data_IF_228166216129
#
_entry.id   IF_228166216129
#
_cell.length_a   1.000
_cell.length_b   1.000
_cell.length_c   1.000
_cell.angle_alpha   90.00
_cell.angle_beta   90.00
_cell.angle_gamma   90.00
#
_symmetry.space_group_name_H-M   'P 1'
#
loop_
_entity.id
_entity.type
_entity.pdbx_description
1 polymer ?
#
# COMPACT_ATOMS: atom_id res chain seq x y z
N UNK A 1 -27.14 -0.97 15.84
CA UNK A 1 -27.28 -2.69 15.44
C UNK A 1 -26.07 -3.12 15.58
N UNK A 2 -26.09 -4.30 16.00
CA UNK A 2 -24.92 -4.81 17.30
C UNK A 2 -23.41 -5.30 16.79
N UNK A 3 -22.53 -5.59 17.14
CA UNK A 3 -21.15 -5.10 16.91
C UNK A 3 -20.88 -6.94 16.92
N UNK A 4 -20.43 -7.25 16.14
CA UNK A 4 -19.27 -8.47 15.75
C UNK A 4 -18.18 -8.88 16.06
N UNK A 5 -17.88 -9.20 17.35
CA UNK A 5 -16.76 -10.03 17.76
C UNK A 5 -16.09 -10.75 16.92
N UNK A 6 -14.43 -9.53 16.69
CA UNK A 6 -13.37 -11.08 16.13
C UNK A 6 -12.79 -11.34 17.13
N UNK A 7 -12.46 -12.30 17.42
CA UNK A 7 -11.86 -13.31 19.00
C UNK A 7 -10.63 -13.59 17.83
N UNK A 8 -9.64 -12.50 18.43
CA UNK A 8 -8.20 -12.53 17.98
C UNK A 8 -7.20 -13.95 19.11
N UNK A 9 -7.07 -14.83 18.62
CA UNK A 9 -6.13 -15.95 19.20
C UNK A 9 -4.63 -14.90 19.27
N UNK A 10 -4.40 -14.54 20.88
CA UNK A 10 -3.38 -13.87 21.34
C UNK A 10 -2.84 -14.73 22.66
N UNK A 11 -1.52 -15.94 22.68
CA UNK A 11 -1.40 -16.33 23.77
C UNK A 11 -0.05 -15.09 24.68
N UNK A 12 -0.81 -15.19 25.55
CA UNK A 12 0.00 -13.89 26.39
C UNK A 12 1.15 -14.99 26.75
N UNK A 13 2.19 -13.87 26.49
CA UNK A 13 3.50 -13.93 27.22
C UNK A 13 3.54 -13.16 28.24
N UNK A 14 3.46 -13.80 29.78
CA UNK A 14 4.22 -12.64 30.89
C UNK A 14 5.73 -12.27 30.74
N UNK A 15 5.99 -11.10 31.29
CA UNK A 15 7.35 -9.98 32.04
C UNK A 15 7.56 -11.14 33.50
N UNK A 16 8.78 -11.26 33.19
CA UNK A 16 9.49 -11.74 34.31
C UNK A 16 9.69 -10.14 35.45
N UNK A 17 9.48 -10.53 36.57
CA UNK A 17 9.69 -9.90 38.26
C UNK A 17 11.12 -9.07 37.96
N UNK A 18 10.79 -7.76 38.32
CA UNK A 18 12.31 -7.17 39.01
C UNK A 18 12.29 -7.38 40.26
N UNK A 19 13.80 -7.45 40.01
CA UNK A 19 14.35 -7.10 41.55
C UNK A 19 14.98 -5.60 41.85
N UNK A 20 14.73 -5.51 43.16
CA UNK A 20 15.24 -3.91 43.98
C UNK A 20 16.82 -4.27 44.36
N UNK A 21 17.36 -3.21 43.80
CA UNK A 21 18.64 -3.04 45.09
C UNK A 21 19.31 -1.58 44.72
N UNK A 22 18.82 -0.86 45.91
CA UNK A 22 19.69 0.45 46.27
C UNK A 22 21.24 0.61 46.00
N UNK A 23 21.48 1.59 46.03
CA UNK A 23 22.76 2.17 46.73
C UNK A 23 22.94 3.91 45.95
N UNK A 24 23.31 4.65 47.02
CA UNK A 24 23.50 6.11 47.23
C UNK A 24 24.91 6.20 47.30
N UNK A 25 25.15 7.19 46.35
CA UNK A 25 26.58 7.95 46.82
C UNK A 25 26.46 9.59 46.14
N UNK A 26 27.48 10.43 47.01
CA UNK A 26 27.37 11.58 46.94
C UNK A 26 29.12 12.12 45.91
N UNK A 27 28.90 13.10 45.44
CA UNK A 27 29.90 13.76 44.74
C UNK A 27 30.17 14.29 44.08
N UNK A 28 30.26 16.34 44.45
CA UNK A 28 30.82 17.31 44.43
C UNK A 28 30.86 17.68 42.94
N UNK A 29 30.39 18.25 42.02
CA UNK A 29 31.35 19.78 41.47
C UNK A 29 31.83 19.76 39.80
N UNK A 30 30.95 20.08 38.88
CA UNK A 30 31.84 20.94 37.89
C UNK A 30 30.80 22.03 36.76
N UNK A 31 30.68 22.40 37.19
CA UNK A 31 29.94 23.69 35.91
C UNK A 31 30.62 22.81 34.02
N UNK A 32 29.07 22.36 33.68
CA UNK A 32 29.23 22.78 32.12
C UNK A 32 28.03 22.60 31.54
N UNK A 33 27.56 23.74 30.59
CA UNK A 33 26.26 24.52 30.03
C UNK A 33 25.29 23.53 29.94
N UNK A 34 24.09 23.38 30.34
CA UNK A 34 23.15 22.63 29.99
C UNK A 34 22.77 22.83 28.25
N UNK A 35 22.95 21.34 27.85
CA UNK A 35 23.00 20.36 26.54
C UNK A 35 21.58 20.43 26.78
N UNK A 36 20.29 21.33 26.81
CA UNK A 36 19.10 20.53 26.06
C UNK A 36 19.11 19.39 25.28
N UNK A 37 19.02 18.00 26.31
CA UNK A 37 18.85 16.79 25.49
C UNK A 37 18.10 16.68 24.26
N UNK A 38 18.97 16.78 22.85
CA UNK A 38 18.43 16.76 21.81
C UNK A 38 17.65 15.55 21.75
N UNK A 39 16.26 15.98 21.68
CA UNK A 39 14.78 15.28 21.11
C UNK A 39 15.02 13.67 21.32
N UNK A 40 14.64 13.33 21.96
CA UNK A 40 13.33 11.71 22.31
C UNK A 40 13.47 10.84 20.68
N UNK A 41 14.52 11.07 20.00
CA UNK A 41 14.09 10.26 18.51
C UNK A 41 14.18 9.21 18.75
N UNK A 42 14.18 8.11 19.92
CA UNK A 42 14.43 7.24 20.25
C UNK A 42 12.82 6.46 20.16
N UNK A 43 11.73 7.63 20.85
CA UNK A 43 10.07 7.41 20.72
C UNK A 43 9.61 7.55 19.98
N UNK A 44 10.20 8.12 18.82
CA UNK A 44 9.58 8.66 17.14
C UNK A 44 10.52 7.88 16.18
N UNK A 45 11.39 7.29 16.18
CA UNK A 45 12.03 6.75 15.18
C UNK A 45 12.81 7.37 13.79
N UNK A 46 12.60 8.79 14.16
CA UNK A 46 13.17 9.50 12.87
C UNK A 46 14.37 9.80 12.75
N UNK A 47 14.87 9.87 11.49
CA UNK A 47 16.08 9.44 11.15
C UNK A 47 16.73 10.35 9.73
N UNK A 48 17.20 11.48 9.82
CA UNK A 48 17.36 12.78 8.76
C UNK A 48 18.40 12.12 7.48
N UNK A 49 17.91 12.86 6.48
CA UNK A 49 18.72 12.07 5.06
C UNK A 49 19.42 13.53 4.63
N UNK A 50 20.88 13.24 3.71
CA UNK A 50 21.75 14.10 3.80
C UNK A 50 21.40 14.56 1.97
N UNK A 51 20.80 13.86 1.26
CA UNK A 51 20.69 14.28 -0.95
C UNK A 51 19.67 13.15 -1.34
N UNK A 52 18.81 13.53 -1.18
CA UNK A 52 17.48 12.71 -2.12
C UNK A 52 18.16 12.77 -4.05
N UNK A 53 18.56 11.60 -4.62
CA UNK A 53 18.06 12.01 -6.11
C UNK A 53 16.67 11.98 -6.57
N UNK A 54 16.06 13.30 -6.23
CA UNK A 54 14.63 13.63 -6.05
C UNK A 54 14.53 14.36 -7.66
N UNK A 55 15.79 14.29 -8.02
CA UNK A 55 15.20 15.46 -9.89
C UNK A 55 14.29 16.45 -9.86
N UNK A 56 14.26 16.96 -8.42
CA UNK A 56 13.29 18.66 -8.49
C UNK A 56 13.47 19.64 -9.63
N UNK A 57 12.32 19.83 -9.95
CA UNK A 57 11.81 21.23 -10.57
C UNK A 57 11.41 22.15 -10.09
N UNK A 58 12.25 23.48 -10.59
CA UNK A 58 11.61 24.69 -9.83
C UNK A 58 10.02 25.14 -9.76
N UNK A 59 9.30 24.09 -10.77
CA UNK A 59 8.04 24.52 -10.89
C UNK A 59 7.24 23.02 -10.17
N UNK A 60 7.85 22.08 -9.25
CA UNK A 60 7.51 21.24 -8.38
C UNK A 60 6.61 21.85 -7.01
N UNK A 61 5.55 21.05 -7.02
CA UNK A 61 4.69 21.21 -5.60
C UNK A 61 5.58 19.83 -4.96
N UNK A 62 6.24 19.82 -3.62
CA UNK A 62 6.60 18.65 -2.95
C UNK A 62 6.12 18.47 -1.81
N UNK A 63 5.36 17.10 -1.89
CA UNK A 63 4.95 16.65 -0.56
C UNK A 63 6.13 16.01 0.35
N UNK A 64 6.31 16.61 1.17
CA UNK A 64 7.40 15.98 2.59
C UNK A 64 6.58 15.07 3.81
N UNK A 65 6.67 14.35 3.47
CA UNK A 65 5.85 13.25 4.89
C UNK A 65 6.82 13.08 6.45
N UNK A 66 6.54 13.53 7.06
CA UNK A 66 7.85 13.34 8.54
C UNK A 66 8.80 14.40 8.74
N UNK A 67 8.77 15.70 8.35
CA UNK A 67 10.07 16.55 7.87
C UNK A 67 10.58 16.61 9.21
N UNK A 68 9.74 16.41 10.56
CA UNK A 68 10.93 16.37 11.70
C UNK A 68 11.54 17.78 11.83
N UNK A 69 12.34 17.96 11.98
CA UNK A 69 13.32 19.42 12.91
C UNK A 69 13.49 19.78 10.95
N UNK A 70 13.21 19.69 10.22
CA UNK A 70 12.94 20.57 8.93
C UNK A 70 14.39 20.79 7.94
N UNK A 71 15.15 20.09 8.65
CA UNK A 71 16.74 19.61 7.61
C UNK A 71 16.42 19.45 6.41
N UNK A 72 15.50 18.72 6.09
CA UNK A 72 15.36 18.22 4.43
C UNK A 72 14.39 19.35 3.95
N UNK A 73 13.30 19.82 4.96
CA UNK A 73 12.51 20.73 4.24
C UNK A 73 13.14 21.69 3.81
N UNK A 74 14.44 22.91 4.24
CA UNK A 74 14.79 23.84 3.98
C UNK A 74 15.51 23.79 2.61
N UNK A 75 16.32 22.40 2.08
CA UNK A 75 16.92 21.88 1.05
C UNK A 75 15.61 22.21 -0.02
N UNK A 76 14.63 21.43 0.39
CA UNK A 76 13.50 21.43 -0.36
C UNK A 76 12.92 22.66 -1.15
N UNK A 77 13.37 23.61 -0.38
CA UNK A 77 12.44 25.11 -0.39
C UNK A 77 13.38 25.78 -1.25
N UNK A 78 14.53 25.70 -0.88
CA UNK A 78 15.85 26.22 -2.12
C UNK A 78 15.02 25.89 -3.71
N UNK A 79 14.61 24.60 -3.85
CA UNK A 79 14.74 24.29 -5.22
C UNK A 79 13.22 23.81 -5.67
N UNK A 80 12.02 23.91 -4.82
CA UNK A 80 10.52 23.75 -5.22
C UNK A 80 9.88 24.79 -5.56
N UNK A 81 8.77 25.03 -5.97
CA UNK A 81 7.75 26.07 -5.79
C UNK A 81 7.21 26.18 -4.75
N UNK A 82 6.92 25.35 -4.30
CA UNK A 82 5.82 25.06 -3.15
C UNK A 82 6.06 23.20 -2.21
N UNK A 83 6.51 23.57 -0.97
CA UNK A 83 6.39 22.32 -0.17
C UNK A 83 4.90 22.59 0.74
N UNK A 84 4.28 21.38 0.75
CA UNK A 84 3.22 20.86 2.05
C UNK A 84 3.92 19.94 2.64
N UNK A 85 4.00 20.14 4.01
CA UNK A 85 4.74 19.73 5.00
C UNK A 85 3.90 18.83 5.85
N UNK A 86 3.80 17.56 6.10
CA UNK A 86 2.53 16.62 6.85
C UNK A 86 3.21 15.72 8.10
N UNK A 87 2.98 16.36 9.45
CA UNK A 87 3.62 16.17 10.21
C UNK A 87 2.73 15.97 11.54
N UNK A 88 2.90 14.54 12.12
CA UNK A 88 2.21 14.18 13.44
C UNK A 88 2.29 15.04 14.27
N UNK A 89 3.70 14.98 14.79
CA UNK A 89 3.90 15.95 16.29
C UNK A 89 3.96 17.31 16.07
N UNK A 90 2.97 17.94 16.95
CA UNK A 90 2.76 19.94 16.51
C UNK A 90 3.97 20.01 16.92
N UNK A 91 4.71 19.83 18.07
CA UNK A 91 6.20 20.06 18.54
C UNK A 91 7.35 20.53 17.19
N UNK A 92 7.31 19.24 16.26
CA UNK A 92 7.90 19.12 15.34
C UNK A 92 7.86 20.42 14.64
N UNK A 93 6.23 20.18 14.05
CA UNK A 93 5.77 21.30 12.98
C UNK A 93 6.31 22.68 13.71
N UNK A 94 5.98 22.95 15.25
CA UNK A 94 6.15 24.08 15.29
C UNK A 94 7.68 24.53 15.41
N UNK A 95 8.76 23.71 15.56
CA UNK A 95 10.28 23.44 15.70
C UNK A 95 10.49 24.01 13.99
N UNK A 96 9.86 23.16 12.69
CA UNK A 96 9.90 23.27 11.71
C UNK A 96 9.59 24.99 10.96
N UNK A 97 8.26 25.82 11.77
CA UNK A 97 7.88 26.97 11.32
C UNK A 97 8.52 27.89 11.75
N UNK A 98 9.44 27.66 13.23
CA UNK A 98 10.05 28.97 13.72
C UNK A 98 11.31 28.96 12.88
N UNK A 99 11.98 27.58 12.34
CA UNK A 99 13.11 27.06 11.68
C UNK A 99 13.47 28.31 10.36
N UNK A 100 11.65 28.57 9.87
CA UNK A 100 11.67 29.47 8.13
C UNK A 100 11.43 30.54 8.55
N UNK A 101 10.71 30.94 10.22
CA UNK A 101 10.51 32.25 9.99
C UNK A 101 10.94 33.36 9.89
N UNK A 102 10.72 34.39 8.98
CA UNK A 102 11.19 35.63 8.45
C UNK A 102 11.71 35.50 7.37
N UNK A 103 11.99 33.78 6.60
CA UNK A 103 12.46 33.60 5.47
C UNK A 103 11.73 34.16 4.49
N UNK A 104 12.23 33.60 3.03
CA UNK A 104 11.51 34.28 1.85
C UNK A 104 10.85 32.50 1.74
N UNK A 105 11.35 31.31 2.20
CA UNK A 105 11.19 29.83 2.45
C UNK A 105 9.73 29.58 3.19
N UNK A 106 9.53 30.65 3.85
CA UNK A 106 8.24 30.62 4.68
C UNK A 106 7.12 31.00 3.82
N UNK A 107 7.04 31.74 2.96
CA UNK A 107 6.12 31.80 1.91
C UNK A 107 5.43 30.55 1.37
N UNK A 108 6.60 29.74 1.03
CA UNK A 108 6.53 28.46 0.19
C UNK A 108 6.20 26.89 0.49
N UNK A 109 6.27 27.43 2.42
CA UNK A 109 6.05 26.56 3.21
C UNK A 109 4.61 26.33 3.78
N UNK A 110 3.69 24.89 3.30
CA UNK A 110 2.52 24.80 3.82
C UNK A 110 2.89 23.56 4.99
N UNK A 111 2.01 23.29 6.50
CA UNK A 111 2.35 22.62 7.35
C UNK A 111 0.62 22.22 7.53
N UNK A 112 0.48 20.73 7.75
CA UNK A 112 -0.42 19.76 7.75
C UNK A 112 0.12 19.27 8.87
N UNK A 113 -1.10 20.12 10.16
CA UNK A 113 -0.49 18.87 11.08
C UNK A 113 -1.80 17.72 11.48
N UNK A 114 -1.32 16.16 11.32
CA UNK A 114 -2.23 15.41 11.65
C UNK A 114 -1.67 13.99 10.53
N UNK A 115 -2.40 12.46 10.88
CA UNK A 115 -2.19 11.73 10.24
C UNK A 115 -2.22 11.52 8.36
N UNK A 116 -0.83 11.21 8.09
CA UNK A 116 -1.02 11.34 6.54
C UNK A 116 -1.27 9.93 5.67
N UNK A 117 -2.31 9.24 6.52
CA UNK A 117 -2.87 8.25 6.11
C UNK A 117 -4.22 8.45 6.20
N UNK A 118 -4.89 9.54 7.00
CA UNK A 118 -6.53 10.30 6.99
C UNK A 118 -6.09 11.36 6.46
N UNK A 119 -5.35 12.30 6.19
CA UNK A 119 -5.42 13.53 5.22
C UNK A 119 -5.68 13.42 4.28
N UNK A 120 -6.41 14.56 3.95
CA UNK A 120 -6.63 14.86 2.53
C UNK A 120 -5.52 15.60 2.01
N UNK A 121 -4.91 15.08 1.29
CA UNK A 121 -3.75 15.35 0.43
C UNK A 121 -3.86 16.16 -0.70
N UNK A 122 -2.99 17.68 -0.41
CA UNK A 122 -3.37 18.51 -1.88
C UNK A 122 -2.59 17.73 -2.93
N UNK A 123 -2.60 18.26 -4.38
CA UNK A 123 -1.73 17.63 -5.46
C UNK A 123 -0.44 18.27 -4.84
N UNK A 124 0.77 17.40 -5.54
CA UNK A 124 2.01 17.38 -5.37
C UNK A 124 2.52 16.57 -6.80
N UNK A 125 3.40 17.25 -7.05
CA UNK A 125 4.65 16.75 -8.47
C UNK A 125 5.04 15.01 -7.43
N UNK A 126 5.81 15.80 -6.81
CA UNK A 126 7.15 14.80 -6.02
C UNK A 126 6.60 14.23 -4.74
N UNK A 127 6.55 13.21 -3.90
CA UNK A 127 6.36 13.27 -2.71
C UNK A 127 8.09 12.82 -2.23
N UNK A 128 8.31 13.20 -1.18
CA UNK A 128 9.41 13.14 -0.31
C UNK A 128 9.52 12.41 1.39
N UNK A 129 9.71 11.69 1.58
CA UNK A 129 9.45 11.38 2.88
C UNK A 129 10.58 10.19 4.03
N UNK A 130 10.18 10.16 5.24
CA UNK A 130 11.50 9.84 6.13
C UNK A 130 10.91 9.73 7.30
N UNK A 131 9.69 9.20 6.97
CA UNK A 131 8.69 8.56 8.12
C UNK A 131 9.19 7.36 8.97
N UNK A 132 8.76 6.86 9.92
CA UNK A 132 8.69 5.84 10.68
C UNK A 132 8.20 4.87 10.47
N UNK A 133 9.55 3.38 10.19
CA UNK A 133 8.72 2.48 9.62
C UNK A 133 7.21 1.62 10.08
N UNK A 134 6.99 1.91 11.32
CA UNK A 134 5.52 1.62 11.33
C UNK A 134 4.29 1.84 10.81
N UNK A 135 4.74 2.92 9.56
CA UNK A 135 3.62 3.07 8.80
C UNK A 135 3.65 3.16 7.18
N UNK A 136 5.10 2.36 6.88
CA UNK A 136 5.36 2.38 5.65
C UNK A 136 4.56 1.58 4.66
N UNK A 137 3.90 0.94 5.16
CA UNK A 137 3.18 -0.08 3.96
C UNK A 137 1.62 0.84 3.64
N UNK A 138 1.36 1.33 5.08
CA UNK A 138 -0.10 1.92 4.72
C UNK A 138 0.46 3.45 3.82
N UNK A 139 1.66 3.69 4.00
CA UNK A 139 1.99 5.34 3.08
C UNK A 139 2.31 4.54 1.55
N UNK A 140 2.80 3.33 1.31
CA UNK A 140 2.89 3.05 -0.36
C UNK A 140 1.67 2.99 -0.50
N UNK A 141 0.61 2.74 0.02
CA UNK A 141 -0.87 2.28 -0.64
C UNK A 141 -1.57 3.17 -0.79
N UNK A 142 -1.08 4.30 0.54
CA UNK A 142 -1.92 5.72 0.65
C UNK A 142 -1.79 6.56 -0.49
N UNK A 143 -0.37 6.50 -1.15
CA UNK A 143 0.45 7.45 -2.28
C UNK A 143 0.17 6.76 -3.59
N UNK A 144 0.17 5.45 -3.45
CA UNK A 144 -0.59 4.62 -4.79
C UNK A 144 -2.18 4.73 -5.29
N UNK A 145 -2.77 5.15 -3.79
CA UNK A 145 -3.93 5.74 -4.23
C UNK A 145 -4.67 6.84 -4.77
N UNK A 146 -3.35 7.57 -4.27
CA UNK A 146 -3.39 9.09 -4.43
C UNK A 146 -3.85 9.26 -6.26
N UNK A 147 -4.79 10.66 -6.15
CA UNK A 147 -5.41 11.16 -7.61
C UNK A 147 -5.38 12.32 -7.13
N UNK A 148 -4.95 13.01 -8.20
CA UNK A 148 -4.24 13.41 -9.32
C UNK A 148 -3.09 12.23 -8.96
N UNK A 149 -2.15 11.50 -9.86
CA UNK A 149 -0.99 10.99 -10.16
C UNK A 149 0.04 12.61 -10.24
N UNK A 150 1.20 11.59 -9.17
CA UNK A 150 1.99 12.65 -9.00
C UNK A 150 3.23 11.77 -10.02
N UNK A 151 4.18 12.51 -10.36
CA UNK A 151 5.10 11.95 -10.85
C UNK A 151 6.18 11.12 -10.16
N UNK A 152 7.08 11.20 -8.99
CA UNK A 152 7.81 10.25 -8.54
C UNK A 152 7.69 10.62 -6.61
N UNK A 153 7.72 9.87 -6.10
CA UNK A 153 8.20 9.48 -4.75
C UNK A 153 9.89 9.01 -4.38
N UNK A 154 10.64 9.65 -3.89
CA UNK A 154 11.69 9.52 -3.24
C UNK A 154 11.16 8.85 -1.46
N UNK A 155 11.47 7.44 -1.38
CA UNK A 155 10.85 7.27 0.18
C UNK A 155 11.88 6.49 0.84
N UNK A 156 12.33 6.69 1.99
CA UNK A 156 13.36 5.59 2.67
C UNK A 156 12.49 4.76 3.66
N UNK A 157 13.03 3.56 3.34
CA UNK A 157 12.40 2.41 4.22
C UNK A 157 13.86 1.57 5.21
N UNK A 158 13.16 0.75 5.95
CA UNK A 158 14.11 -0.18 6.30
C UNK A 158 14.32 -1.06 5.22
N UNK A 159 15.96 -1.55 5.32
CA UNK A 159 16.37 -2.33 4.34
C UNK A 159 15.76 -3.77 3.34
N UNK A 160 14.74 -4.53 4.71
CA UNK A 160 14.42 -5.62 4.34
C UNK A 160 13.22 -5.49 3.47
N UNK A 161 12.44 -4.20 4.37
CA UNK A 161 11.18 -3.88 3.68
C UNK A 161 11.26 -3.57 2.19
N UNK A 162 12.17 -2.17 2.03
CA UNK A 162 12.74 -1.63 0.68
C UNK A 162 12.97 -2.88 -0.52
N UNK A 163 13.85 -3.90 0.05
CA UNK A 163 14.38 -5.03 -0.80
C UNK A 163 13.04 -5.54 -1.16
N UNK A 164 12.00 -6.19 -0.27
CA UNK A 164 10.79 -6.95 -0.70
C UNK A 164 9.56 -5.78 -1.60
N UNK A 165 10.14 -4.31 -1.58
CA UNK A 165 9.21 -4.07 -2.86
C UNK A 165 9.77 -3.95 -4.05
N UNK A 166 11.18 -4.05 -4.08
CA UNK A 166 11.52 -3.86 -5.56
C UNK A 166 12.14 -5.53 -5.88
N UNK A 167 11.64 -6.71 -5.07
CA UNK A 167 11.80 -8.03 -4.93
C UNK A 167 11.25 -8.35 -6.46
N UNK A 168 11.57 -9.31 -7.14
CA UNK A 168 11.48 -9.79 -8.37
C UNK A 168 10.89 -11.29 -8.01
N UNK A 169 9.88 -11.78 -9.07
CA UNK A 169 9.33 -13.11 -9.23
C UNK A 169 10.66 -14.41 -8.63
N UNK A 170 10.54 -14.89 -8.39
CA UNK A 170 11.76 -16.30 -7.86
C UNK A 170 12.77 -16.11 -6.84
N UNK A 171 12.34 -14.86 -6.60
CA UNK A 171 13.73 -14.50 -5.38
C UNK A 171 12.76 -14.75 -3.68
N UNK A 172 13.68 -14.87 -2.91
CA UNK A 172 13.19 -14.69 -1.58
C UNK A 172 12.09 -14.01 -1.22
N UNK A 173 12.38 -12.69 -1.76
CA UNK A 173 11.76 -11.52 -0.49
C UNK A 173 10.33 -11.34 -1.63
N UNK A 174 10.35 -12.19 -2.55
CA UNK A 174 9.14 -12.01 -3.54
C UNK A 174 7.76 -12.38 -2.68
N UNK A 175 6.81 -11.24 -2.75
CA UNK A 175 5.56 -11.48 -1.84
C UNK A 175 4.44 -10.65 -2.46
N UNK A 176 3.61 -10.66 -1.47
CA UNK A 176 1.95 -10.08 -1.72
C UNK A 176 2.26 -8.60 -2.20
N UNK A 177 3.15 -7.92 -1.38
CA UNK A 177 3.51 -6.98 -0.98
C UNK A 177 4.84 -6.05 -2.55
N UNK A 178 5.28 -7.04 -2.70
CA UNK A 178 6.00 -6.83 -4.31
C UNK A 178 4.84 -7.01 -5.46
N UNK A 179 4.12 -7.62 -5.53
CA UNK A 179 3.13 -7.80 -6.45
C UNK A 179 2.02 -6.53 -6.65
N UNK A 180 1.68 -5.97 -5.52
CA UNK A 180 0.26 -5.25 -5.29
C UNK A 180 1.29 -3.68 -5.54
N UNK A 181 2.33 -3.80 -5.10
CA UNK A 181 3.05 -2.63 -5.16
C UNK A 181 3.79 -2.64 -6.85
N UNK A 182 4.05 -3.38 -7.59
CA UNK A 182 4.39 -3.28 -8.47
C UNK A 182 3.25 -3.05 -10.30
N UNK A 183 2.33 -3.80 -9.31
CA UNK A 183 1.12 -3.41 -10.20
C UNK A 183 0.88 -2.29 -10.65
N UNK A 184 1.31 -0.94 -9.57
CA UNK A 184 0.62 0.04 -9.88
C UNK A 184 1.80 1.57 -10.38
N UNK A 185 2.58 0.61 -9.90
CA UNK A 185 4.31 1.53 -9.53
C UNK A 185 5.50 0.60 -10.67
N UNK A 186 6.23 1.77 -10.98
CA UNK A 186 7.42 1.17 -10.96
C UNK A 186 8.38 1.55 -9.67
N UNK A 187 9.02 0.57 -9.02
CA UNK A 187 10.13 0.56 -7.74
C UNK A 187 11.43 0.74 -8.48
N UNK A 188 12.44 1.08 -7.96
CA UNK A 188 13.69 1.19 -7.96
C UNK A 188 14.67 1.54 -7.33
N UNK A 189 15.59 0.53 -6.43
CA UNK A 189 16.49 0.82 -5.12
C UNK A 189 17.55 1.51 -6.00
N UNK A 190 17.27 3.06 -5.22
CA UNK A 190 18.41 4.32 -4.79
C UNK A 190 19.97 4.66 -4.62
N UNK A 191 19.58 3.83 -2.77
CA UNK A 191 20.32 3.70 -2.74
C UNK A 191 20.62 3.27 -1.22
N UNK A 192 21.92 2.37 -0.47
CA UNK A 192 21.74 2.35 0.81
C UNK A 192 21.90 3.40 1.96
N UNK A 193 21.50 3.51 2.76
CA UNK A 193 21.77 4.29 4.01
C UNK A 193 22.26 3.72 5.55
N UNK A 194 23.70 3.83 5.79
CA UNK A 194 23.86 3.24 7.41
C UNK A 194 23.30 3.52 8.14
N UNK A 195 23.57 2.63 9.24
CA UNK A 195 21.97 3.16 10.48
C UNK A 195 23.21 4.63 10.91
N UNK A 196 24.64 4.25 11.16
CA UNK A 196 25.50 5.50 11.75
C UNK A 196 25.15 7.28 10.84
N UNK A 197 23.87 6.91 9.86
CA UNK A 197 23.94 8.09 9.28
C UNK A 197 22.30 8.81 10.29
N UNK A 198 22.41 8.56 11.17
CA UNK A 198 21.24 8.63 12.00
C UNK A 198 21.16 8.73 13.84
N UNK A 199 20.49 9.59 13.74
CA UNK A 199 20.42 9.90 15.43
C UNK A 199 19.46 10.09 16.46
N UNK A 200 19.19 8.91 17.55
CA UNK A 200 19.68 8.37 17.41
C UNK A 200 20.02 6.96 16.14
N UNK A 201 21.01 5.85 16.10
CA UNK A 201 21.01 4.88 15.04
C UNK A 201 20.05 4.28 15.08
N UNK A 202 19.18 3.68 14.26
CA UNK A 202 18.43 2.84 13.97
C UNK A 202 19.44 1.01 14.26
N UNK A 203 18.31 0.24 14.63
CA UNK A 203 18.77 -1.05 15.22
C UNK A 203 19.07 -2.08 13.57
N UNK A 204 18.28 -1.36 12.22
CA UNK A 204 18.31 -2.06 11.31
C UNK A 204 18.96 -0.66 10.24
N UNK A 205 19.66 -1.52 8.80
CA UNK A 205 20.13 -0.67 7.68
C UNK A 205 18.33 -0.34 7.02
N UNK A 206 18.79 1.14 6.44
CA UNK A 206 17.93 1.94 5.74
C UNK A 206 18.54 1.99 4.13
N UNK A 207 17.49 2.09 3.41
CA UNK A 207 17.53 1.50 2.02
C UNK A 207 16.00 3.02 1.50
N UNK A 208 17.02 3.86 0.79
CA UNK A 208 16.04 4.93 -0.33
C UNK A 208 15.76 3.95 -1.82
N UNK A 209 14.41 4.66 -1.92
CA UNK A 209 13.90 4.03 -2.78
C UNK A 209 12.90 4.92 -4.04
N UNK A 210 12.76 4.95 -5.07
CA UNK A 210 12.00 5.28 -5.88
C UNK A 210 10.93 5.26 -6.23
N UNK A 211 9.69 5.50 -6.13
CA UNK A 211 8.82 5.17 -6.61
C UNK A 211 7.54 6.00 -7.79
N UNK A 212 7.49 5.51 -9.39
CA UNK A 212 7.11 6.00 -10.01
C UNK A 212 5.28 5.64 -10.25
N UNK A 213 4.38 6.09 -10.09
CA UNK A 213 3.11 5.46 -10.41
C UNK A 213 2.98 5.29 -12.26
N UNK A 214 2.10 3.58 -12.56
CA UNK A 214 2.21 3.69 -13.76
C UNK A 214 0.74 4.78 -14.23
N UNK A 215 1.11 5.04 -15.08
CA UNK A 215 -0.20 5.87 -16.05
C UNK A 215 -0.21 5.18 -17.62
N UNK A 216 -1.47 4.95 -18.18
CA UNK A 216 -2.71 4.32 -17.19
C UNK A 216 -2.67 3.64 -16.22
N UNK A 217 -2.95 3.69 -15.19
CA UNK A 217 -3.24 2.44 -14.18
C UNK A 217 -3.64 0.98 -14.54
N UNK A 218 -3.45 -0.07 -14.09
CA UNK A 218 -4.32 -1.22 -15.11
C UNK A 218 -5.08 -1.04 -14.60
N UNK A 219 -5.93 -2.19 -15.82
CA UNK A 219 -7.96 -1.83 -16.16
C UNK A 219 -8.14 -3.09 -14.67
N UNK A 220 -7.64 -3.00 -13.54
CA UNK A 220 -8.40 -4.42 -12.60
C UNK A 220 -8.68 -3.35 -11.21
N UNK A 221 -9.26 -3.35 -10.40
CA UNK A 221 -9.47 -3.36 -9.18
C UNK A 221 -8.95 -3.97 -8.28
N UNK A 222 -8.60 -3.07 -7.41
CA UNK A 222 -7.28 -3.62 -6.37
C UNK A 222 -7.73 -4.43 -5.83
N UNK A 223 -8.98 -4.60 -4.66
CA UNK A 223 -9.53 -4.91 -4.29
C UNK A 223 -9.59 -7.07 -4.65
N UNK A 224 -9.83 -7.21 -5.88
CA UNK A 224 -9.68 -8.19 -6.93
C UNK A 224 -8.14 -8.81 -6.91
N UNK A 225 -7.14 -7.98 -7.28
CA UNK A 225 -5.69 -8.96 -7.40
C UNK A 225 -5.05 -8.51 -5.94
N UNK A 226 -5.51 -8.07 -4.74
CA UNK A 226 -5.05 -7.96 -3.42
C UNK A 226 -5.75 -9.57 -3.11
N UNK A 227 -6.76 -10.04 -3.40
CA UNK A 227 -7.75 -10.79 -3.11
C UNK A 227 -7.62 -12.15 -3.45
N UNK A 228 -7.34 -11.77 -4.72
CA UNK A 228 -6.08 -13.48 -5.60
C UNK A 228 -4.49 -13.14 -4.59
N UNK A 229 -4.45 -12.23 -4.22
CA UNK A 229 -3.20 -12.25 -3.87
C UNK A 229 -3.10 -13.02 -2.63
N UNK A 230 -4.08 -12.87 -1.72
CA UNK A 230 -4.13 -13.68 -0.40
C UNK A 230 -4.45 -14.60 -0.72
N UNK A 231 -5.18 -15.60 -1.32
CA UNK A 231 -4.81 -16.22 -1.86
C UNK A 231 -3.71 -17.33 -1.89
N UNK A 232 -3.22 -16.96 -3.13
CA UNK A 232 -1.88 -17.61 -3.88
C UNK A 232 -0.78 -16.95 -3.13
N UNK A 233 -0.30 -16.34 -2.56
CA UNK A 233 0.86 -15.55 -1.57
C UNK A 233 0.75 -16.77 -0.40
N UNK A 234 -0.53 -16.90 0.39
CA UNK A 234 -0.79 -17.74 1.68
C UNK A 234 0.48 -19.10 1.89
N UNK A 235 0.12 -19.35 0.80
CA UNK A 235 1.79 -20.91 0.49
C UNK A 235 1.96 -20.24 -0.73
N UNK A 236 2.82 -19.42 -0.93
CA UNK A 236 3.57 -19.10 -2.42
C UNK A 236 4.52 -20.16 -3.09
N UNK A 237 4.96 -20.87 -2.22
CA UNK A 237 5.59 -22.35 -3.01
C UNK A 237 5.06 -23.44 -3.23
N UNK A 238 3.51 -23.30 -3.06
CA UNK A 238 2.51 -24.57 -3.24
C UNK A 238 2.11 -23.56 -4.70
N UNK A 239 1.17 -25.25 -5.26
CA UNK A 239 0.50 -24.47 -6.72
C UNK A 239 -0.58 -24.09 -6.12
N UNK A 240 -0.98 -22.80 -7.14
CA UNK A 240 -2.47 -22.10 -7.37
C UNK A 240 -3.44 -23.05 -7.03
N UNK A 241 -3.60 -24.56 -7.28
CA UNK A 241 -4.59 -25.50 -6.75
C UNK A 241 -4.50 -25.36 -5.68
N UNK A 242 -3.27 -26.20 -4.98
CA UNK A 242 -3.40 -26.05 -3.90
C UNK A 242 -3.14 -25.26 -2.78
N UNK A 243 -3.45 -23.69 -2.83
CA UNK A 243 -3.90 -22.56 -2.45
C UNK A 243 -5.51 -22.23 -2.26
N UNK A 244 -5.93 -22.69 -3.46
CA UNK A 244 -7.75 -22.44 -4.07
C UNK A 244 -8.10 -23.98 -2.69
N UNK A 245 -7.43 -25.30 -2.93
CA UNK A 245 -8.53 -26.16 -2.40
C UNK A 245 -8.29 -26.33 -0.83
N UNK A 246 -7.96 -25.03 0.00
CA UNK A 246 -7.41 -25.10 1.34
C UNK A 246 -9.15 -24.92 1.94
N UNK A 247 -9.51 -25.40 2.83
CA UNK A 247 -10.86 -25.44 3.62
C UNK A 247 -11.14 -24.02 4.02
N UNK A 248 -10.22 -23.27 3.99
CA UNK A 248 -11.22 -22.28 4.40
C UNK A 248 -11.29 -20.72 3.51
N UNK A 249 -10.50 -20.99 2.50
CA UNK A 249 -10.23 -20.74 1.00
C UNK A 249 -11.90 -20.84 0.17
N UNK A 250 -11.55 -22.59 0.69
CA UNK A 250 -13.12 -23.09 -0.08
C UNK A 250 -14.66 -22.16 0.45
N UNK A 251 -14.42 -22.65 2.25
CA UNK A 251 -15.34 -21.74 2.66
C UNK A 251 -15.94 -20.15 1.89
N UNK A 252 -14.32 -19.87 2.40
CA UNK A 252 -14.68 -18.23 1.77
C UNK A 252 -15.43 -17.88 0.41
N UNK A 253 -15.04 -18.88 -0.75
CA UNK A 253 -15.59 -19.03 -1.81
C UNK A 253 -16.76 -19.02 -1.89
N UNK A 254 -17.29 -20.08 -1.30
CA UNK A 254 -18.67 -20.74 -1.27
C UNK A 254 -19.40 -19.08 -0.89
N UNK A 255 -19.24 -18.84 0.43
CA UNK A 255 -20.22 -17.83 1.27
C UNK A 255 -20.02 -16.75 0.30
N UNK A 256 -18.92 -16.07 -0.24
CA UNK A 256 -18.67 -15.28 -1.72
C UNK A 256 -19.91 -15.23 -2.51
N UNK A 257 -19.93 -16.54 -3.51
CA UNK A 257 -20.81 -17.08 -4.27
C UNK A 257 -22.09 -16.94 -4.16
N UNK A 258 -22.64 -17.43 -2.56
CA UNK A 258 -23.98 -17.30 -2.32
C UNK A 258 -24.70 -15.76 -2.13
N UNK A 259 -23.37 -15.02 -1.91
CA UNK A 259 -23.87 -13.60 -1.88
C UNK A 259 -24.19 -13.45 -3.08
N UNK A 260 -23.11 -13.68 -4.00
CA UNK A 260 -23.20 -12.99 -5.88
C UNK A 260 -24.42 -13.35 -6.51
N UNK A 261 -24.77 -14.79 -6.16
CA UNK A 261 -26.10 -15.63 -6.36
C UNK A 261 -27.32 -14.55 -5.75
N UNK A 262 -27.20 -14.43 -4.63
CA UNK A 262 -28.33 -13.35 -4.03
C UNK A 262 -28.72 -12.42 -4.77
N UNK A 263 -27.22 -11.60 -4.56
CA UNK A 263 -27.64 -10.04 -5.74
C UNK A 263 -27.79 -10.38 -6.65
N UNK A 264 -27.59 -11.33 -8.00
CA UNK A 264 -28.09 -11.31 -9.25
C UNK A 264 -29.46 -11.64 -9.92
N UNK A 265 -29.95 -12.52 -8.54
CA UNK A 265 -31.37 -13.03 -8.43
C UNK A 265 -31.15 -14.32 -9.38
N UNK A 266 -29.95 -14.95 -9.12
CA UNK A 266 -29.23 -16.05 -9.51
C UNK A 266 -29.73 -17.40 -8.21
N UNK A 267 -30.89 -18.50 -8.67
CA UNK A 267 -31.15 -19.80 -7.87
C UNK A 267 -29.83 -20.31 -7.92
N UNK A 268 -29.64 -20.43 -6.54
CA UNK A 268 -28.77 -22.22 -6.26
C UNK A 268 -29.28 -23.67 -6.63
N UNK A 269 -29.05 -24.30 -7.32
CA UNK A 269 -29.56 -24.77 -6.86
C UNK A 269 -28.91 -26.25 -6.00
N UNK A 270 -29.34 -26.86 -5.47
CA UNK A 270 -29.06 -28.05 -4.46
C UNK A 270 -28.56 -28.65 -4.22
N UNK A 271 -28.12 -28.93 -5.86
CA UNK A 271 -26.66 -29.81 -6.08
C UNK A 271 -25.45 -29.23 -6.50
N UNK A 272 -25.67 -27.71 -6.25
CA UNK A 272 -24.66 -26.38 -6.16
C UNK A 272 -23.32 -27.27 -5.73
N UNK A 273 -22.33 -27.53 -6.09
CA UNK A 273 -20.62 -27.79 -5.21
C UNK A 273 -19.79 -26.81 -5.87
N UNK A 274 -19.70 -25.84 -4.80
CA UNK A 274 -18.13 -25.17 -4.82
C UNK A 274 -16.97 -25.34 -5.44
N UNK A 275 -16.67 -26.83 -4.82
CA UNK A 275 -15.31 -27.46 -5.24
C UNK A 275 -15.19 -27.71 -6.86
N UNK A 276 -16.28 -28.21 -7.24
CA UNK A 276 -16.85 -28.55 -8.48
C UNK A 276 -16.60 -27.52 -9.45
N UNK A 277 -16.92 -26.06 -8.89
CA UNK A 277 -16.94 -25.03 -9.85
C UNK A 277 -15.60 -24.70 -9.75
N UNK A 278 -14.75 -24.47 -8.47
CA UNK A 278 -13.51 -24.08 -8.70
C UNK A 278 -12.41 -24.94 -9.66
N UNK A 279 -12.54 -25.91 -8.92
CA UNK A 279 -11.56 -27.52 -9.86
C UNK A 279 -11.61 -26.82 -11.61
N UNK A 280 -13.21 -26.57 -11.87
CA UNK A 280 -13.53 -26.50 -13.30
C UNK A 280 -12.39 -24.91 -13.90
N UNK A 281 -12.99 -24.03 -12.67
CA UNK A 281 -11.84 -22.46 -13.25
C UNK A 281 -10.45 -22.55 -12.83
N UNK A 282 -10.08 -23.87 -12.45
CA UNK A 282 -8.84 -24.17 -12.28
C UNK A 282 -7.99 -24.32 -13.43
N UNK A 283 -8.48 -25.98 -14.35
CA UNK A 283 -8.36 -26.44 -15.02
C UNK A 283 -8.77 -25.59 -16.14
N UNK A 284 -9.61 -24.16 -16.68
CA UNK A 284 -9.42 -23.52 -18.04
C UNK A 284 -8.84 -22.46 -17.55
N UNK A 285 -7.91 -21.99 -16.18
CA UNK A 285 -7.77 -21.06 -16.11
C UNK A 285 -5.57 -21.30 -16.60
N UNK A 286 -5.14 -22.75 -16.99
CA UNK A 286 -4.10 -23.13 -17.28
C UNK A 286 -2.66 -22.11 -15.97
N UNK A 287 -3.44 -21.68 -15.11
CA UNK A 287 -2.47 -21.59 -14.32
C UNK A 287 -2.39 -22.52 -12.86
N UNK A 288 -3.12 -23.92 -12.64
CA UNK A 288 -3.66 -24.56 -11.66
C UNK A 288 -1.96 -24.90 -11.15
N UNK A 289 -1.32 -25.45 -11.74
CA UNK A 289 0.17 -25.97 -11.32
C UNK A 289 1.03 -24.99 -11.18
N UNK A 290 0.68 -23.55 -11.51
CA UNK A 290 1.65 -22.50 -10.66
C UNK A 290 1.67 -21.89 -9.53
N UNK A 291 2.99 -21.40 -9.65
CA UNK A 291 3.10 -20.96 -7.72
C UNK A 291 3.46 -19.39 -8.18
N UNK A 292 2.82 -19.00 -6.94
CA UNK A 292 3.10 -17.41 -7.06
C UNK A 292 4.52 -16.79 -6.64
N UNK A 293 5.30 -17.66 -5.91
CA UNK A 293 6.87 -17.52 -5.71
C UNK A 293 6.97 -17.12 -7.11
N UNK A 294 7.02 -17.70 -8.83
CA UNK A 294 7.59 -17.53 -9.69
C UNK A 294 6.32 -16.52 -10.33
N UNK A 295 5.27 -16.43 -9.82
CA UNK A 295 4.50 -16.12 -11.28
C UNK A 295 4.60 -14.15 -11.04
N UNK A 296 5.05 -13.79 -12.38
CA UNK A 296 5.16 -11.89 -12.57
C UNK A 296 3.40 -11.18 -11.87
N UNK A 297 4.11 -10.42 -12.42
CA UNK A 297 2.67 -9.30 -12.21
C UNK A 297 1.47 -9.48 -13.22
N UNK A 298 2.12 -10.13 -14.45
CA UNK A 298 1.61 -9.75 -15.85
C UNK A 298 0.79 -11.45 -15.44
N UNK A 299 1.39 -12.51 -15.12
CA UNK A 299 0.49 -13.74 -14.87
C UNK A 299 -0.47 -13.84 -13.84
N UNK A 300 0.04 -12.65 -12.98
CA UNK A 300 -0.82 -12.67 -11.93
C UNK A 300 -2.36 -11.75 -12.22
N UNK A 301 -2.27 -10.76 -13.40
CA UNK A 301 -3.37 -9.95 -14.03
C UNK A 301 -4.15 -11.34 -14.74
N UNK A 302 -3.49 -11.54 -15.54
CA UNK A 302 -4.21 -12.84 -16.74
C UNK A 302 -4.99 -13.59 -15.63
N UNK A 303 -4.40 -14.01 -14.63
CA UNK A 303 -5.08 -14.88 -13.68
C UNK A 303 -6.18 -14.30 -13.39
N UNK A 304 -6.65 -13.17 -12.93
CA UNK A 304 -7.35 -12.65 -12.51
C UNK A 304 -8.29 -12.02 -13.57
N UNK A 305 -8.21 -11.63 -14.82
CA UNK A 305 -8.81 -11.36 -15.73
C UNK A 305 -9.38 -12.78 -16.73
N UNK A 306 -8.28 -13.45 -16.59
CA UNK A 306 -9.09 -14.92 -17.19
C UNK A 306 -10.34 -15.40 -16.33
N UNK A 307 -9.95 -15.12 -15.28
CA UNK A 307 -11.44 -15.42 -14.07
C UNK A 307 -12.41 -14.56 -14.12
N UNK A 308 -12.54 -13.39 -15.10
CA UNK A 308 -13.36 -12.55 -15.00
C UNK A 308 -14.34 -12.76 -16.14
N UNK A 309 -13.63 -13.25 -16.78
CA UNK A 309 -13.91 -13.85 -18.25
C UNK A 309 -14.93 -14.98 -18.59
N UNK A 310 -14.57 -16.05 -17.65
CA UNK A 310 -14.66 -17.75 -17.67
C UNK A 310 -16.35 -17.56 -17.00
N UNK A 311 -16.82 -16.76 -16.55
CA UNK A 311 -18.40 -17.17 -16.23
C UNK A 311 -19.23 -16.96 -17.68
N UNK A 312 -19.81 -18.18 -18.06
CA UNK A 312 -20.24 -17.99 -19.19
C UNK A 312 -22.12 -17.89 -18.99
N UNK A 313 -22.72 -17.12 -19.84
CA UNK A 313 -24.02 -16.75 -20.01
C UNK A 313 -24.97 -17.56 -19.86
N UNK A 314 -26.23 -17.19 -18.89
CA UNK A 314 -26.92 -17.94 -19.41
C UNK A 314 -28.31 -17.41 -20.08
N UNK A 315 -28.47 -17.75 -21.52
CA UNK A 315 -29.50 -17.20 -22.05
C UNK A 315 -31.11 -16.71 -21.39
N UNK A 316 -31.42 -15.18 -21.75
CA UNK A 316 -32.75 -15.14 -20.72
C UNK A 316 -32.52 -13.44 -21.85
N UNK A 317 -33.78 -14.12 -23.10
CA UNK A 317 -34.54 -13.06 -24.06
C UNK A 317 -35.03 -11.89 -22.89
N UNK A 318 -34.49 -10.82 -23.50
CA UNK A 318 -35.18 -9.52 -23.31
C UNK A 318 -34.36 -8.17 -23.90
N UNK A 319 -34.26 -7.34 -24.75
CA UNK A 319 -33.99 -5.16 -25.04
C UNK A 319 -33.66 -4.73 -23.77
N UNK A 320 -32.88 -4.11 -23.02
CA UNK A 320 -32.96 -2.69 -23.19
C UNK A 320 -31.31 -2.28 -22.87
N UNK A 321 -31.08 -1.15 -23.57
CA UNK A 321 -29.54 -0.83 -23.66
C UNK A 321 -29.13 0.28 -23.20
N UNK A 322 -27.33 0.80 -23.30
CA UNK A 322 -27.29 1.65 -23.05
C UNK A 322 -25.77 1.64 -22.01
N UNK A 323 -24.83 1.71 -22.14
CA UNK A 323 -23.93 2.79 -22.15
C UNK A 323 -22.15 2.16 -21.97
N UNK A 324 -21.35 2.72 -22.92
CA UNK A 324 -19.79 2.16 -23.72
C UNK A 324 -18.84 2.74 -22.52
N UNK A 325 -17.86 1.77 -22.18
CA UNK A 325 -16.38 1.82 -22.16
C UNK A 325 -16.24 0.75 -22.59
N UNK A 326 -14.71 1.01 -23.31
CA UNK A 326 -14.03 0.61 -24.22
C UNK A 326 -13.36 -0.82 -24.16
N UNK A 327 -13.56 -1.95 -24.78
CA UNK A 327 -12.94 -2.97 -24.45
C UNK A 327 -11.01 -3.27 -24.88
N UNK A 328 -10.53 -3.80 -24.33
CA UNK A 328 -9.44 -4.39 -24.68
C UNK A 328 -8.51 -4.91 -25.84
N UNK A 329 -9.67 -4.82 -27.09
CA UNK A 329 -9.73 -5.64 -28.51
C UNK A 329 -9.11 -4.85 -29.30
N UNK A 330 -8.10 -3.63 -29.21
CA UNK A 330 -7.54 -3.39 -30.51
C UNK A 330 -6.07 -3.62 -30.86
N UNK A 331 -5.75 -5.15 -30.08
CA UNK A 331 -4.49 -6.00 -30.47
C UNK A 331 -4.56 -6.97 -31.51
N UNK A 332 -5.98 -7.82 -31.89
CA UNK A 332 -6.05 -8.38 -32.78
C UNK A 332 -7.09 -8.26 -34.01
N UNK A 333 -6.82 -8.47 -34.70
CA UNK A 333 -7.43 -7.52 -36.37
C UNK A 333 -9.25 -7.59 -36.10
N UNK A 334 -10.02 -6.62 -37.00
CA UNK A 334 -10.82 -6.56 -37.24
C UNK A 334 -11.93 -7.55 -37.71
N UNK A 335 -13.20 -7.44 -36.81
CA UNK A 335 -14.82 -6.88 -37.41
C UNK A 335 -15.62 -6.92 -36.93
N UNK A 336 -16.46 -5.55 -36.06
CA UNK A 336 -17.74 -5.15 -36.07
C UNK A 336 -18.78 -5.40 -35.09
N UNK A 337 -19.53 -4.80 -34.61
CA UNK A 337 -19.30 -4.80 -33.16
C UNK A 337 -21.11 -5.33 -32.45
N UNK A 338 -21.24 -6.02 -31.26
CA UNK A 338 -22.13 -6.04 -30.62
C UNK A 338 -22.05 -5.72 -28.97
N UNK A 339 -23.54 -5.01 -28.31
CA UNK A 339 -22.80 -4.46 -27.46
C UNK A 339 -22.96 -5.61 -25.87
N UNK A 340 -22.08 -4.85 -24.89
CA UNK A 340 -21.31 -5.76 -23.95
C UNK A 340 -22.11 -5.10 -22.53
N UNK A 341 -22.52 -5.89 -21.95
CA UNK A 341 -22.65 -5.96 -20.11
C UNK A 341 -22.51 -6.61 -19.64
N UNK A 342 -21.78 -7.32 -18.84
CA UNK A 342 -20.95 -8.46 -17.97
C UNK A 342 -21.64 -8.91 -16.42
N UNK A 343 -21.72 -9.93 -16.14
CA UNK A 343 -21.92 -10.23 -14.53
C UNK A 343 -20.42 -10.44 -13.86
N UNK A 344 -20.26 -10.12 -12.14
CA UNK A 344 -19.38 -9.85 -10.98
C UNK A 344 -18.71 -11.60 -11.36
N UNK A 345 -17.31 -11.88 -11.22
CA UNK A 345 -16.99 -13.62 -10.30
C UNK A 345 -17.57 -13.40 -8.84
N UNK A 346 -17.34 -14.36 -8.38
CA UNK A 346 -17.77 -15.14 -6.81
C UNK A 346 -17.36 -14.29 -5.95
N UNK A 347 -15.97 -14.04 -6.16
CA UNK A 347 -15.49 -13.24 -5.24
C UNK A 347 -15.66 -11.51 -4.85
N UNK A 348 -16.65 -10.97 -5.74
CA UNK A 348 -17.02 -9.89 -5.63
C UNK A 348 -18.14 -9.35 -4.31
N UNK A 349 -18.31 -10.34 -3.66
CA UNK A 349 -18.81 -9.87 -2.35
C UNK A 349 -18.76 -8.76 -1.07
N UNK A 350 -17.93 -7.81 -1.30
CA UNK A 350 -17.31 -6.96 -0.64
C UNK A 350 -17.42 -5.87 -1.76
N UNK A 351 -18.33 -4.79 -1.83
CA UNK A 351 -18.45 -3.66 -2.12
C UNK A 351 -19.40 -2.96 -3.19
N UNK A 352 -21.21 -3.38 -2.85
CA UNK A 352 -22.09 -2.72 -2.99
C UNK A 352 -23.18 -2.88 -2.30
N UNK A 353 -22.82 -2.13 -0.83
CA UNK A 353 -24.14 -1.78 -0.35
C UNK A 353 -23.71 0.06 -0.27
N UNK A 354 -24.78 0.61 -1.44
CA UNK A 354 -24.92 2.22 -1.25
C UNK A 354 -25.75 2.63 -0.18
N UNK A 355 -24.89 3.42 0.81
CA UNK A 355 -25.47 5.37 1.03
C UNK A 355 -24.50 6.01 1.01
N UNK A 356 -24.47 6.97 0.18
CA UNK A 356 -24.42 8.54 1.10
C UNK A 356 -24.99 8.80 2.11
N UNK A 357 -24.29 9.72 3.06
CA UNK A 357 -24.92 10.65 3.56
C UNK A 357 -24.02 11.93 3.26
N UNK A 358 -24.80 13.06 3.55
CA UNK A 358 -24.27 14.56 3.00
C UNK A 358 -22.96 14.97 4.37
N UNK A 359 -22.19 15.97 3.61
CA UNK A 359 -21.34 16.49 5.01
C UNK A 359 -21.85 17.54 4.98
N UNK A 360 -21.90 17.29 6.77
CA UNK A 360 -21.37 18.55 7.40
C UNK A 360 -20.42 18.52 8.64
#
# INVERSE_FOLDING_TARGET
MPRATSDRFVRAHQPSAKSKSSNDNNGEGSSSGTRNPIFNTERFGQHILKNPQANLRPTDKVLEVGPGTGNLTVRILEKAKHVTAVEMDPRMAAELTKRVQGKPEQRKLEIMIGDFVKATLPYFDVCISNTPYQISSPLVFRLLSHRPLFRTAILMFQREFALRLVARPGTDLWSRLSANVQLYAKVDLVMNVGKNNFRPPPKVESSVIRLVPRDPPPPVEFNEFDGLGRIVFGRRNKTVHANFTAKGVMEMLESNWKTWASSNNTMIDESFDIKLKVEEILADSGFSDQRAAKMDVDDLLKYVITNETTCEPIPHDHEIGYSRYFTTQEYISHSQPRAFRASPPPWRAISRSSNHPEWL
#
